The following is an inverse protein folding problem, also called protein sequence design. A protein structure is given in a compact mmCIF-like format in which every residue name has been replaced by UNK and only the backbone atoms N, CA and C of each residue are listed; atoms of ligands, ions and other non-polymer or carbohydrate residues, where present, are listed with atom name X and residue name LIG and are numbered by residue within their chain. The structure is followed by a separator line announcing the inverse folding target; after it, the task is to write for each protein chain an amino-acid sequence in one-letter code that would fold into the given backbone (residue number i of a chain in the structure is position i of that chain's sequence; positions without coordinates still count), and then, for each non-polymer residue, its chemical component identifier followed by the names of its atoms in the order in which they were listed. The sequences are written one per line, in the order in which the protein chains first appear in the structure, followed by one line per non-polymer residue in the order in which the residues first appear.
data_IF_564323109939
#
_entry.id   IF_564323109939
#
_cell.length_a   1.000
_cell.length_b   1.000
_cell.length_c   1.000
_cell.angle_alpha   90.00
_cell.angle_beta   90.00
_cell.angle_gamma   90.00
#
_symmetry.space_group_name_H-M   'P 1'
#
loop_
_entity.id
_entity.type
_entity.pdbx_description
1 polymer ?
#
# COMPACT_ATOMS: atom_id res chain seq x y z
N UNK A 1 5.23 41.52 -50.79
CA UNK A 1 4.79 40.54 -49.73
C UNK A 1 5.12 39.14 -50.07
N UNK A 2 5.42 38.33 -49.21
CA UNK A 2 6.62 37.07 -48.97
C UNK A 2 4.80 36.26 -48.33
N UNK A 3 4.02 35.26 -49.56
CA UNK A 3 3.63 34.38 -48.74
C UNK A 3 3.72 33.16 -47.96
N UNK A 4 4.20 33.40 -46.92
CA UNK A 4 4.41 31.44 -46.45
C UNK A 4 3.70 30.49 -46.44
N UNK A 5 4.41 29.72 -47.25
CA UNK A 5 3.24 28.64 -47.88
C UNK A 5 3.73 27.51 -46.51
N UNK A 6 2.62 27.98 -45.51
CA UNK A 6 2.33 26.56 -44.44
C UNK A 6 2.61 25.60 -44.70
N UNK A 7 3.28 24.67 -44.76
CA UNK A 7 3.45 23.15 -45.08
C UNK A 7 2.45 22.38 -43.80
N UNK A 8 1.24 22.12 -43.99
CA UNK A 8 0.65 21.73 -42.68
C UNK A 8 0.91 20.10 -42.77
N UNK A 9 1.75 19.60 -41.82
CA UNK A 9 2.30 18.08 -42.00
C UNK A 9 0.93 17.49 -40.95
N UNK A 10 0.65 16.64 -41.95
CA UNK A 10 -0.72 15.96 -41.01
C UNK A 10 -0.23 14.22 -40.40
N UNK A 11 -0.47 14.13 -39.19
CA UNK A 11 -0.45 13.27 -38.59
C UNK A 11 -0.84 11.70 -39.44
N UNK A 12 -0.20 10.77 -39.84
CA UNK A 12 -0.97 9.93 -40.87
C UNK A 12 -1.05 8.66 -39.82
N UNK A 13 -2.14 8.25 -40.29
CA UNK A 13 -2.79 7.36 -39.27
C UNK A 13 -1.98 6.13 -38.73
N UNK A 14 -1.22 5.61 -39.46
CA UNK A 14 0.10 4.62 -39.47
C UNK A 14 0.92 4.54 -38.24
N UNK A 15 1.28 6.09 -38.27
CA UNK A 15 2.05 6.36 -36.88
C UNK A 15 1.23 6.88 -35.69
N UNK A 16 0.35 7.04 -35.70
CA UNK A 16 -1.17 7.04 -34.50
C UNK A 16 -1.32 5.43 -33.86
N UNK A 17 -0.83 4.43 -35.35
CA UNK A 17 -1.48 3.02 -34.63
C UNK A 17 -0.12 2.44 -34.13
N UNK A 18 1.23 2.80 -34.89
CA UNK A 18 2.50 2.06 -33.95
C UNK A 18 2.37 2.54 -32.67
N UNK A 19 1.84 3.89 -32.05
CA UNK A 19 1.97 4.64 -30.77
C UNK A 19 1.19 3.54 -29.78
N UNK A 20 0.04 3.33 -30.50
CA UNK A 20 -0.99 2.92 -29.27
C UNK A 20 -0.82 0.93 -29.06
N UNK A 21 0.07 0.59 -30.04
CA UNK A 21 0.70 -0.91 -30.39
C UNK A 21 1.66 -0.86 -28.54
N UNK A 22 2.68 0.00 -29.08
CA UNK A 22 3.45 0.49 -28.35
C UNK A 22 3.11 0.62 -26.66
N UNK A 23 2.26 1.46 -26.74
CA UNK A 23 1.83 1.95 -25.43
C UNK A 23 0.63 0.37 -24.50
N UNK A 24 0.34 -0.04 -26.20
CA UNK A 24 -0.75 -1.43 -25.11
C UNK A 24 0.48 -2.74 -24.37
N UNK A 25 1.56 -3.16 -25.44
CA UNK A 25 2.31 -3.70 -25.10
C UNK A 25 3.19 -3.45 -23.77
N UNK A 26 3.21 -1.98 -23.48
CA UNK A 26 3.65 -1.37 -22.08
C UNK A 26 3.00 -1.56 -20.67
N UNK A 27 1.87 -1.22 -20.80
CA UNK A 27 0.62 -1.26 -20.18
C UNK A 27 0.53 -2.97 -20.16
N UNK A 28 0.46 -3.60 -20.31
CA UNK A 28 0.50 -5.11 -20.34
C UNK A 28 1.28 -5.85 -19.38
N UNK A 29 2.60 -5.52 -19.35
CA UNK A 29 3.50 -5.52 -18.20
C UNK A 29 3.22 -4.62 -17.41
N UNK A 30 3.09 -3.81 -17.15
CA UNK A 30 3.20 -2.47 -16.43
C UNK A 30 2.12 -3.04 -15.28
N UNK A 31 0.66 -3.31 -15.72
CA UNK A 31 -0.20 -3.47 -14.41
C UNK A 31 0.05 -4.66 -13.35
N UNK A 32 0.62 -6.06 -13.97
CA UNK A 32 0.73 -6.83 -13.37
C UNK A 32 1.96 -6.75 -12.00
N UNK A 33 3.12 -6.22 -12.60
CA UNK A 33 4.06 -5.55 -11.93
C UNK A 33 3.73 -4.20 -10.82
N UNK A 34 3.18 -3.69 -11.62
CA UNK A 34 2.55 -2.47 -10.57
C UNK A 34 1.68 -2.86 -9.27
N UNK A 35 0.82 -3.73 -9.57
CA UNK A 35 -0.22 -4.73 -8.70
C UNK A 35 0.53 -5.18 -7.81
N UNK A 36 1.80 -6.21 -7.92
CA UNK A 36 2.68 -6.72 -7.12
C UNK A 36 3.26 -5.81 -6.45
N UNK A 37 4.19 -4.68 -6.77
CA UNK A 37 4.86 -4.27 -5.99
C UNK A 37 3.72 -2.91 -5.04
N UNK A 38 2.88 -2.66 -5.00
CA UNK A 38 2.08 -1.88 -4.60
C UNK A 38 1.35 -2.76 -3.10
N UNK A 39 1.30 -4.24 -3.68
CA UNK A 39 0.53 -4.86 -2.64
C UNK A 39 1.92 -5.19 -1.68
N UNK A 40 3.26 -5.82 -2.03
CA UNK A 40 4.26 -5.87 -1.35
C UNK A 40 4.55 -4.85 -0.14
N UNK A 41 4.26 -3.69 -0.72
CA UNK A 41 4.56 -2.36 -0.21
C UNK A 41 2.96 -2.12 0.78
N UNK A 42 2.35 -2.57 0.78
CA UNK A 42 1.48 -2.46 1.91
C UNK A 42 1.26 -3.31 3.11
N UNK A 43 1.65 -4.95 2.55
CA UNK A 43 2.08 -5.89 3.81
C UNK A 43 3.65 -5.73 4.68
N UNK A 44 4.42 -4.89 3.60
CA UNK A 44 5.41 -4.30 4.80
C UNK A 44 5.07 -3.23 5.45
N UNK A 45 4.33 -2.16 4.90
CA UNK A 45 3.81 -1.38 5.58
C UNK A 45 2.81 -1.84 6.98
N UNK A 46 2.09 -2.43 6.79
CA UNK A 46 1.59 -3.58 8.17
C UNK A 46 2.48 -3.98 9.10
N UNK A 47 3.48 -4.91 8.58
CA UNK A 47 4.83 -5.48 9.01
C UNK A 47 5.52 -4.09 10.19
N UNK A 48 5.76 -2.99 9.39
CA UNK A 48 6.53 -2.31 10.48
C UNK A 48 5.57 -1.69 11.01
N UNK A 49 4.03 -1.44 11.26
CA UNK A 49 3.36 -1.00 11.99
C UNK A 49 3.17 -1.86 13.46
N UNK A 50 3.18 -3.06 12.85
CA UNK A 50 3.14 -4.22 14.19
C UNK A 50 4.29 -4.54 14.71
N UNK A 51 5.40 -4.24 14.24
CA UNK A 51 6.56 -3.70 15.55
C UNK A 51 6.53 -2.64 16.12
N UNK A 52 6.11 -1.58 15.53
CA UNK A 52 5.80 -0.41 16.22
C UNK A 52 4.70 -0.76 17.56
N UNK A 53 3.71 -1.49 17.29
CA UNK A 53 2.31 -1.97 18.38
C UNK A 53 3.02 -2.90 19.44
N UNK A 54 4.21 -4.14 18.65
CA UNK A 54 4.84 -4.18 19.74
C UNK A 54 5.75 -3.23 20.86
N UNK A 55 6.34 -2.57 20.55
CA UNK A 55 7.23 -1.81 21.19
C UNK A 55 5.86 -1.11 21.68
N UNK A 56 4.78 -0.13 21.80
CA UNK A 56 4.32 0.34 22.80
C UNK A 56 3.44 -1.19 23.43
N UNK A 57 3.04 -1.79 23.37
CA UNK A 57 3.30 -2.86 24.45
C UNK A 57 4.29 -3.21 25.36
N UNK A 58 5.00 -3.16 24.92
CA UNK A 58 6.15 -3.11 25.81
C UNK A 58 6.77 -2.13 26.94
N UNK A 59 6.22 -1.10 26.20
CA UNK A 59 6.17 0.67 27.20
C UNK A 59 5.13 0.34 27.99
N UNK A 60 4.07 0.13 27.70
CA UNK A 60 2.85 0.01 28.21
C UNK A 60 3.21 -0.92 29.13
N UNK A 61 3.75 -2.16 29.27
CA UNK A 61 3.88 -2.56 30.33
C UNK A 61 5.17 -2.32 31.29
N UNK A 62 5.90 -1.63 30.82
CA UNK A 62 6.94 -0.51 32.05
C UNK A 62 6.30 0.60 32.59
N UNK A 63 5.24 1.04 32.25
CA UNK A 63 4.16 1.90 33.23
C UNK A 63 3.24 2.05 33.60
N UNK A 64 2.55 0.65 33.33
CA UNK A 64 1.95 0.06 34.28
C UNK A 64 2.17 -1.94 35.29
N UNK A 65 3.47 -1.65 35.22
CA UNK A 65 4.08 -2.69 36.62
C UNK A 65 3.75 -3.93 35.82
N UNK A 66 3.76 -4.10 34.82
CA UNK A 66 3.94 -5.31 34.09
C UNK A 66 2.59 -5.92 33.28
N UNK A 67 1.38 -5.09 33.82
CA UNK A 67 0.18 -5.62 33.61
C UNK A 67 0.41 -5.51 31.58
N UNK A 68 -0.49 -6.06 31.04
CA UNK A 68 -1.02 -6.04 29.66
C UNK A 68 -2.35 -5.41 29.73
N UNK A 69 -2.31 -5.10 28.31
CA UNK A 69 -2.79 -4.00 27.67
C UNK A 69 -4.16 -4.99 27.21
N UNK A 70 -5.87 -4.63 27.72
CA UNK A 70 -7.07 -5.41 27.77
C UNK A 70 -7.38 -5.44 25.96
N UNK A 71 -7.23 -3.53 25.52
CA UNK A 71 -7.62 -3.37 24.06
C UNK A 71 -6.17 -2.85 23.53
N UNK A 72 -6.45 -2.77 22.21
CA UNK A 72 -5.39 -2.06 21.67
C UNK A 72 -5.50 -0.32 21.70
N UNK A 73 -6.56 0.05 21.80
CA UNK A 73 -7.06 1.34 22.58
C UNK A 73 -6.26 1.82 23.49
N UNK A 74 -5.57 0.86 24.56
CA UNK A 74 -4.83 1.63 25.58
C UNK A 74 -3.70 1.69 25.71
N UNK A 75 -3.31 1.30 24.15
CA UNK A 75 -1.57 1.91 23.44
C UNK A 75 -2.09 3.56 22.47
N UNK A 76 -2.99 3.54 22.91
CA UNK A 76 -3.49 4.97 22.34
C UNK A 76 -2.26 5.85 23.09
N UNK A 77 -1.80 5.95 23.70
CA UNK A 77 -0.60 6.88 24.66
C UNK A 77 0.42 7.03 24.38
N UNK A 78 0.64 5.40 23.98
CA UNK A 78 2.21 5.43 23.57
C UNK A 78 2.68 5.63 22.17
N UNK A 79 1.59 5.42 21.35
CA UNK A 79 1.47 5.49 19.71
C UNK A 79 1.22 6.47 19.45
N UNK A 80 1.85 7.42 18.57
CA UNK A 80 1.90 8.72 17.81
C UNK A 80 0.88 8.84 16.71
N UNK A 81 -0.30 9.57 16.59
CA UNK A 81 -0.75 9.30 15.34
C UNK A 81 -1.70 8.19 15.53
N UNK A 82 -2.19 7.29 16.54
CA UNK A 82 -2.81 5.90 17.10
C UNK A 82 -4.41 5.99 15.60
N UNK A 83 -4.50 7.20 15.61
CA UNK A 83 -6.03 6.65 14.80
C UNK A 83 -5.80 6.21 13.38
N UNK A 84 -4.68 6.93 12.81
CA UNK A 84 -3.90 6.82 11.78
C UNK A 84 -3.42 5.33 11.34
N UNK A 85 -2.94 4.90 12.42
CA UNK A 85 -2.35 3.41 12.67
C UNK A 85 -3.44 2.32 11.97
N UNK A 86 -2.84 2.28 10.57
CA UNK A 86 -4.22 1.14 9.95
C UNK A 86 -3.27 0.22 9.62
N UNK A 87 -3.66 -0.96 8.97
CA UNK A 87 -3.28 -1.56 7.62
C UNK A 87 -3.41 -2.06 6.30
N UNK A 88 -2.71 -1.07 5.30
CA UNK A 88 -3.10 -1.23 4.17
C UNK A 88 -3.65 -2.27 3.31
N UNK A 89 -3.70 -3.20 3.96
CA UNK A 89 -4.26 -4.38 3.17
C UNK A 89 -5.89 -4.30 3.70
N UNK A 90 -6.70 -5.07 2.72
CA UNK A 90 -7.83 -4.57 2.90
C UNK A 90 -8.50 -6.00 3.62
N UNK A 91 -9.31 -5.37 4.93
CA UNK A 91 -10.25 -6.22 5.63
C UNK A 91 -9.61 -6.54 6.79
N UNK A 92 -8.20 -5.87 7.30
CA UNK A 92 -7.72 -6.05 8.35
C UNK A 92 -7.41 -4.82 9.09
N UNK A 93 -8.01 -4.79 10.18
CA UNK A 93 -7.79 -3.50 11.54
C UNK A 93 -6.25 -4.48 12.42
N UNK A 94 -5.85 -3.70 12.79
CA UNK A 94 -4.79 -4.11 14.15
C UNK A 94 -5.67 -4.65 15.27
N UNK A 95 -5.86 -5.49 15.88
CA UNK A 95 -6.42 -6.07 17.25
C UNK A 95 -5.19 -6.81 17.83
N UNK A 96 -4.93 -6.73 19.32
CA UNK A 96 -3.80 -7.59 20.06
C UNK A 96 -4.16 -9.04 19.49
N UNK A 97 -4.72 -10.10 19.14
CA UNK A 97 -5.27 -11.17 18.96
C UNK A 97 -4.43 -11.43 17.54
N UNK A 98 -4.61 -10.62 16.75
CA UNK A 98 -4.35 -10.48 15.21
C UNK A 98 -3.29 -10.12 15.04
N UNK A 99 -2.04 -9.40 15.82
CA UNK A 99 -1.03 -8.53 15.63
C UNK A 99 -0.06 -9.45 14.68
N UNK A 100 0.33 -11.69 14.97
CA UNK A 100 1.02 -11.71 14.41
C UNK A 100 0.38 -12.64 13.08
N UNK A 101 -0.86 -12.15 12.72
CA UNK A 101 -0.85 -12.43 11.14
C UNK A 101 -0.30 -11.61 10.02
N UNK A 102 -0.59 -10.29 10.74
CA UNK A 102 0.32 -9.46 9.63
C UNK A 102 2.21 -9.64 9.83
N UNK A 103 2.66 -10.58 10.39
CA UNK A 103 4.30 -10.56 10.37
C UNK A 103 4.60 -11.36 9.27
N UNK A 104 3.87 -12.50 8.75
CA UNK A 104 4.18 -13.68 8.02
C UNK A 104 3.83 -13.44 6.89
N UNK A 105 3.50 -12.20 6.55
CA UNK A 105 2.67 -12.20 4.75
C UNK A 105 1.69 -13.23 5.13
N UNK A 106 0.69 -13.77 6.31
CA UNK A 106 -0.07 -14.35 5.92
C UNK A 106 -1.57 -13.37 6.10
N UNK A 107 -1.40 -12.75 5.06
CA UNK A 107 -2.68 -12.19 4.77
C UNK A 107 -3.17 -13.05 4.14
N UNK A 108 -4.31 -14.07 4.70
CA UNK A 108 -5.17 -15.14 4.49
C UNK A 108 -6.22 -13.92 3.36
N UNK A 109 -6.03 -14.58 1.77
CA UNK A 109 -6.38 -14.62 0.34
C UNK A 109 -7.86 -14.67 1.18
N UNK A 110 -8.77 -13.75 1.12
CA UNK A 110 -9.93 -13.56 1.84
C UNK A 110 -10.92 -12.66 1.81
N UNK A 111 -10.83 -12.07 0.41
CA UNK A 111 -11.89 -11.46 -0.56
C UNK A 111 -11.61 -11.89 -1.86
N UNK A 112 -12.06 -12.83 -2.45
CA UNK A 112 -12.16 -13.38 -3.97
C UNK A 112 -13.92 -13.70 -3.70
N UNK A 113 -14.65 -12.67 -3.76
CA UNK A 113 -15.79 -12.74 -4.48
C UNK A 113 -16.26 -11.24 -4.81
#
# INVERSE_FOLDING_TARGET
MMKFLRSNKGFTLVELLIVVVIIGILVAIAIPVYSEITRSAKERACESNVRIIKSAILQYQVAENGDEPDDIEDLAPYIEDFKSLKCPVEGTDYTLDNLDDHLDGKHNSGTGE
#
